data_IF_530469203273
#
_entry.id   IF_530469203273
#
_cell.length_a   1.000
_cell.length_b   1.000
_cell.length_c   1.000
_cell.angle_alpha   90.00
_cell.angle_beta   90.00
_cell.angle_gamma   90.00
#
_symmetry.space_group_name_H-M   'P 1'
#
loop_
_entity.id
_entity.type
_entity.pdbx_description
1 polymer ?
#
# COMPACT_ATOMS: atom_id res chain seq x y z
N UNK A 1 -16.87 -0.80 79.53
CA UNK A 1 -16.29 -0.42 78.28
C UNK A 1 -17.53 0.13 77.48
N UNK A 2 -17.45 1.79 77.00
CA UNK A 2 -18.38 2.33 76.71
C UNK A 2 -19.01 2.44 75.41
N UNK A 3 -20.40 2.38 75.11
CA UNK A 3 -21.03 2.04 74.22
C UNK A 3 -20.51 3.11 72.77
N UNK A 4 -20.46 4.24 73.23
CA UNK A 4 -19.59 5.27 72.35
C UNK A 4 -18.10 4.81 71.60
N UNK A 5 -17.51 3.29 72.53
CA UNK A 5 -15.97 3.12 72.26
C UNK A 5 -15.99 1.93 70.68
N UNK A 6 -17.16 1.67 70.78
CA UNK A 6 -17.69 0.51 69.94
C UNK A 6 -18.27 1.14 68.89
N UNK A 7 -18.88 2.44 68.50
CA UNK A 7 -19.05 2.79 67.35
C UNK A 7 -18.32 3.48 66.82
N UNK A 8 -17.69 4.47 67.72
CA UNK A 8 -15.58 4.62 67.11
C UNK A 8 -15.06 3.83 66.42
N UNK A 9 -15.48 2.50 66.72
CA UNK A 9 -14.35 1.19 66.45
C UNK A 9 -14.50 1.05 65.24
N UNK A 10 -16.03 0.85 64.95
CA UNK A 10 -17.02 -0.04 64.07
C UNK A 10 -17.01 0.93 62.80
N UNK A 11 -16.88 2.63 62.86
CA UNK A 11 -16.54 3.94 62.21
C UNK A 11 -15.33 4.05 61.47
N UNK A 12 -14.31 3.35 62.50
CA UNK A 12 -13.02 3.18 62.26
C UNK A 12 -12.71 1.89 60.69
N UNK A 13 -13.10 0.97 61.67
CA UNK A 13 -13.08 -0.11 60.53
C UNK A 13 -13.94 -0.07 59.16
N UNK A 14 -15.13 0.46 58.97
CA UNK A 14 -15.67 0.88 57.81
C UNK A 14 -15.20 1.98 57.04
N UNK A 15 -15.10 3.08 57.60
CA UNK A 15 -13.10 3.55 56.72
C UNK A 15 -12.31 2.62 56.56
N UNK A 16 -11.71 2.39 56.88
CA UNK A 16 -10.72 1.22 56.85
C UNK A 16 -10.96 0.30 55.38
N UNK A 17 -12.41 0.07 55.66
CA UNK A 17 -13.06 -1.06 54.27
C UNK A 17 -13.03 -0.28 52.90
N UNK A 18 -13.48 1.08 53.52
CA UNK A 18 -13.75 2.13 52.13
C UNK A 18 -12.67 2.46 51.12
N UNK A 19 -11.84 2.69 52.28
CA UNK A 19 -10.28 3.26 51.98
C UNK A 19 -9.36 1.92 51.31
N UNK A 20 -9.80 0.67 51.47
CA UNK A 20 -8.90 -0.82 50.80
C UNK A 20 -9.60 -1.02 49.77
N UNK A 21 -11.02 -0.22 48.82
CA UNK A 21 -12.03 -1.13 48.00
C UNK A 21 -11.49 0.50 47.14
N UNK A 22 -10.90 1.58 47.07
CA UNK A 22 -10.44 1.88 46.15
C UNK A 22 -8.52 1.36 45.56
N UNK A 23 -9.23 -0.11 45.10
CA UNK A 23 -8.47 0.05 43.90
C UNK A 23 -8.44 1.08 43.05
N UNK A 24 -7.62 1.43 42.89
CA UNK A 24 -7.02 1.97 41.79
C UNK A 24 -7.05 1.15 40.52
N UNK A 25 -8.04 1.26 39.65
CA UNK A 25 -8.14 1.09 38.07
C UNK A 25 -7.53 2.19 37.88
N UNK A 26 -6.00 1.57 37.94
CA UNK A 26 -4.89 2.12 36.64
C UNK A 26 -5.61 1.27 35.29
N UNK A 27 -6.55 2.28 35.05
CA UNK A 27 -7.00 1.39 33.57
C UNK A 27 -5.39 2.14 33.18
N UNK A 28 -4.72 0.80 32.66
CA UNK A 28 -3.96 0.48 31.74
C UNK A 28 -4.47 0.42 30.70
N UNK A 29 -4.32 1.77 29.66
CA UNK A 29 -4.61 2.58 28.47
C UNK A 29 -3.66 1.28 27.81
N UNK A 30 -3.76 -0.22 27.50
CA UNK A 30 -3.08 -0.81 26.60
C UNK A 30 -3.24 0.16 25.10
N UNK A 31 -2.43 1.03 25.57
CA UNK A 31 -1.96 1.54 24.05
C UNK A 31 -2.13 0.22 22.86
N UNK A 32 -3.28 0.32 22.28
CA UNK A 32 -3.15 -0.67 20.87
C UNK A 32 -2.00 -0.23 20.18
N UNK A 33 -0.82 -0.70 20.32
CA UNK A 33 0.14 -0.08 19.54
C UNK A 33 -0.44 -0.25 18.17
N UNK A 34 -1.17 1.10 17.62
CA UNK A 34 -1.53 1.07 16.51
C UNK A 34 -0.21 0.64 15.29
N UNK A 35 -0.06 -0.43 14.79
CA UNK A 35 1.10 -0.47 13.52
C UNK A 35 0.83 0.81 12.74
N UNK A 36 0.96 1.93 12.91
CA UNK A 36 0.72 2.68 12.08
C UNK A 36 2.15 2.68 11.06
N UNK A 37 1.99 2.51 9.54
CA UNK A 37 3.17 2.46 8.44
C UNK A 37 2.71 3.16 7.43
N UNK A 38 3.50 4.28 8.06
CA UNK A 38 3.47 5.67 6.55
C UNK A 38 3.84 5.03 5.28
N UNK A 39 4.90 4.31 5.06
CA UNK A 39 5.25 3.87 4.24
C UNK A 39 5.50 2.27 4.30
N UNK A 40 5.33 1.75 3.14
CA UNK A 40 5.42 0.32 3.08
C UNK A 40 6.49 -0.02 1.36
N UNK A 41 7.08 -0.60 1.61
CA UNK A 41 8.40 -1.33 0.65
C UNK A 41 7.04 -2.99 0.44
N UNK A 42 6.74 -3.14 -1.00
CA UNK A 42 6.50 -4.45 -1.60
C UNK A 42 7.56 -4.80 -2.30
N UNK A 43 8.34 -6.05 -2.09
CA UNK A 43 9.40 -6.48 -2.64
C UNK A 43 9.68 -7.89 -3.23
N UNK A 44 9.75 -8.94 -3.43
CA UNK A 44 10.45 -10.09 -3.42
C UNK A 44 11.13 -10.40 -2.50
N UNK A 45 11.24 -11.60 -1.17
CA UNK A 45 12.02 -12.25 -0.33
C UNK A 45 13.33 -11.69 -0.86
N UNK A 46 13.92 -12.60 -1.55
CA UNK A 46 15.01 -12.04 -2.12
C UNK A 46 15.79 -10.80 -1.94
N UNK A 47 14.86 -9.93 -1.93
CA UNK A 47 15.39 -8.30 -2.18
C UNK A 47 15.61 -7.60 -0.14
N UNK A 48 14.79 -8.23 0.17
CA UNK A 48 14.80 -7.95 2.07
C UNK A 48 15.99 -7.35 2.35
N UNK A 49 17.03 -8.20 2.48
CA UNK A 49 18.33 -7.94 3.20
C UNK A 49 19.01 -6.89 2.73
N UNK A 50 18.86 -6.55 1.28
CA UNK A 50 19.08 -5.56 0.20
C UNK A 50 18.40 -4.08 1.01
N UNK A 51 16.94 -4.10 1.20
CA UNK A 51 16.21 -3.07 1.57
C UNK A 51 16.56 -2.74 3.02
N UNK A 52 17.03 -3.48 4.05
CA UNK A 52 17.42 -3.04 5.14
C UNK A 52 17.50 -1.17 5.34
N UNK A 53 19.01 -1.36 5.28
CA UNK A 53 19.80 0.05 5.21
C UNK A 53 18.50 0.92 4.50
N UNK A 54 17.55 1.05 3.74
CA UNK A 54 17.00 1.96 3.63
C UNK A 54 15.48 1.92 4.60
N UNK A 55 15.14 1.20 5.04
CA UNK A 55 14.02 0.89 6.21
C UNK A 55 14.62 1.40 7.60
N UNK A 56 16.49 1.29 7.52
CA UNK A 56 16.65 2.00 9.14
C UNK A 56 16.59 3.30 8.81
N UNK A 57 17.27 3.97 7.04
CA UNK A 57 16.94 5.52 7.15
C UNK A 57 16.19 6.26 7.39
N UNK A 58 14.68 5.33 6.83
CA UNK A 58 13.71 5.82 6.94
C UNK A 58 12.73 5.88 8.17
N UNK A 59 13.34 4.96 9.51
CA UNK A 59 13.08 4.84 10.55
C UNK A 59 13.76 5.92 11.61
N UNK A 60 14.78 6.35 11.15
CA UNK A 60 15.82 6.95 11.25
C UNK A 60 15.35 8.81 11.41
N UNK A 61 14.77 9.00 10.27
CA UNK A 61 14.07 9.92 9.91
C UNK A 61 12.22 9.78 10.22
N UNK A 62 12.14 9.36 11.25
CA UNK A 62 10.22 9.29 11.76
C UNK A 62 9.83 8.87 10.65
N UNK A 63 9.78 8.19 9.71
CA UNK A 63 9.04 7.47 8.93
C UNK A 63 8.56 6.26 9.29
N UNK A 64 7.49 5.40 9.34
CA UNK A 64 7.59 4.15 9.92
C UNK A 64 7.14 3.28 8.98
N UNK A 65 8.32 2.39 8.54
CA UNK A 65 8.38 1.85 7.61
C UNK A 65 8.17 0.13 7.75
N UNK A 66 7.91 -0.54 7.27
CA UNK A 66 7.45 -2.07 6.99
C UNK A 66 8.18 -2.28 5.24
N UNK A 67 8.85 -3.24 5.35
CA UNK A 67 8.60 -4.40 3.89
C UNK A 67 7.80 -5.70 4.32
N UNK A 68 6.54 -5.79 3.06
CA UNK A 68 6.02 -6.84 3.02
C UNK A 68 6.54 -7.88 1.54
N UNK A 69 6.83 -8.55 1.89
CA UNK A 69 7.25 -9.78 0.71
C UNK A 69 5.63 -9.76 -0.10
N UNK A 70 5.71 -10.24 -1.77
CA UNK A 70 4.93 -10.36 -2.50
C UNK A 70 4.44 -12.05 -2.02
N UNK A 71 5.40 -13.07 -1.76
CA UNK A 71 5.45 -14.35 -1.26
C UNK A 71 4.10 -14.08 -0.25
N UNK A 72 4.87 -13.79 0.89
CA UNK A 72 3.69 -13.17 1.97
C UNK A 72 2.12 -12.99 1.91
N UNK A 73 2.07 -12.09 0.27
CA UNK A 73 1.12 -11.55 -0.12
C UNK A 73 0.31 -12.51 -1.07
N UNK A 74 0.66 -13.39 -1.81
CA UNK A 74 0.01 -14.53 -2.23
C UNK A 74 0.10 -15.65 -1.50
N UNK A 75 0.36 -15.92 -0.59
CA UNK A 75 -0.32 -16.93 0.00
C UNK A 75 -1.01 -16.63 1.21
N UNK A 76 -1.32 -15.77 1.39
CA UNK A 76 -2.65 -15.25 2.40
C UNK A 76 -2.17 -15.06 3.32
N UNK A 77 -0.86 -14.97 4.35
CA UNK A 77 -0.26 -14.31 5.12
C UNK A 77 -0.19 -13.19 5.71
N UNK A 78 -1.30 -12.00 5.33
CA UNK A 78 -0.89 -10.45 5.32
C UNK A 78 -1.05 -10.23 6.60
N UNK A 79 -0.09 -9.24 7.32
CA UNK A 79 0.58 -8.97 7.97
C UNK A 79 -0.88 -7.83 8.73
N UNK A 80 -1.53 -7.74 7.67
CA UNK A 80 -3.11 -6.96 8.05
C UNK A 80 -4.19 -7.59 8.02
N UNK A 81 -5.46 -7.38 8.95
CA UNK A 81 -6.41 -8.11 9.18
C UNK A 81 -7.32 -8.63 7.59
N UNK A 82 -8.14 -9.26 7.33
CA UNK A 82 -8.90 -9.96 6.16
C UNK A 82 -8.30 -9.86 5.18
N UNK A 83 -7.20 -10.83 5.11
CA UNK A 83 -6.47 -11.12 3.82
C UNK A 83 -7.46 -11.62 2.53
N UNK A 84 -7.59 -10.69 1.41
CA UNK A 84 -8.46 -11.17 0.50
C UNK A 84 -7.17 -11.01 -0.70
N UNK A 85 -7.60 -12.65 -1.10
CA UNK A 85 -6.73 -13.00 -2.16
C UNK A 85 -7.64 -12.50 -3.59
N UNK A 86 -6.84 -11.78 -4.87
CA UNK A 86 -7.18 -11.51 -5.55
C UNK A 86 -7.79 -12.69 -6.73
N UNK A 87 -8.20 -12.25 -8.14
CA UNK A 87 -8.33 -13.20 -9.00
C UNK A 87 -6.90 -13.37 -9.85
N UNK A 88 -5.83 -12.33 -9.63
CA UNK A 88 -4.59 -12.61 -10.18
C UNK A 88 -3.76 -11.82 -8.98
N UNK A 89 -2.06 -11.99 -8.84
CA UNK A 89 -1.42 -11.21 -8.09
C UNK A 89 -1.44 -10.06 -7.73
N UNK A 90 -1.61 -9.23 -9.27
CA UNK A 90 -1.90 -7.35 -9.02
C UNK A 90 -3.22 -7.28 -8.32
N UNK A 91 -3.81 -7.84 -8.28
CA UNK A 91 -5.27 -7.64 -7.66
C UNK A 91 -5.30 -8.02 -5.94
N UNK A 92 -4.17 -9.05 -6.25
CA UNK A 92 -3.95 -9.43 -4.48
C UNK A 92 -2.88 -8.21 -3.65
N UNK A 93 -2.50 -7.92 -4.57
CA UNK A 93 -1.05 -6.41 -4.05
C UNK A 93 -2.47 -5.26 -3.66
N UNK A 94 -3.11 -5.37 -4.27
CA UNK A 94 -4.29 -3.66 -4.43
C UNK A 94 -5.33 -3.90 -3.43
N UNK A 95 -5.93 -5.55 -3.34
CA UNK A 95 -6.59 -5.82 -1.61
C UNK A 95 -5.70 -5.44 -0.57
N UNK A 96 -4.31 -5.84 -0.54
CA UNK A 96 -3.71 -5.51 0.53
C UNK A 96 -2.95 -3.93 0.68
N UNK A 97 -3.25 -3.24 -0.19
CA UNK A 97 -3.13 -1.99 0.18
C UNK A 97 -4.44 -0.92 0.73
N UNK A 98 -5.16 -1.44 0.14
CA UNK A 98 -7.00 -1.24 0.44
C UNK A 98 -6.80 -0.90 1.92
N UNK A 99 -6.21 -2.71 2.54
CA UNK A 99 -6.51 -2.85 3.74
C UNK A 99 -5.25 -2.27 5.00
N UNK A 100 -4.20 -1.75 4.23
CA UNK A 100 -3.19 -1.06 4.77
C UNK A 100 -3.15 0.34 4.84
N UNK A 101 -4.30 1.28 4.13
CA UNK A 101 -4.86 2.30 4.23
C UNK A 101 -5.57 2.23 5.22
N UNK A 102 -6.19 1.37 5.72
CA UNK A 102 -7.36 1.54 6.41
C UNK A 102 -7.14 0.88 8.16
N UNK A 103 -5.84 -0.13 8.20
CA UNK A 103 -5.21 -0.62 9.12
C UNK A 103 -4.24 0.59 9.85
N UNK A 104 -3.47 0.51 8.97
CA UNK A 104 -2.28 1.57 9.08
C UNK A 104 -1.64 2.53 8.84
N UNK A 105 -2.74 3.58 8.03
CA UNK A 105 -3.31 4.80 7.75
C UNK A 105 -1.47 4.77 6.56
N UNK A 106 -1.37 3.75 5.67
CA UNK A 106 -0.74 3.85 4.65
C UNK A 106 -0.93 4.96 3.98
N UNK A 107 0.27 6.13 3.46
CA UNK A 107 0.49 7.14 2.46
C UNK A 107 1.20 7.22 1.62
N UNK A 108 2.23 5.98 1.33
CA UNK A 108 3.12 5.81 0.66
C UNK A 108 3.73 4.69 0.86
N UNK A 109 3.85 3.97 -0.90
CA UNK A 109 4.52 2.52 -1.50
C UNK A 109 5.52 2.57 -2.19
N UNK A 110 6.08 2.01 -1.89
CA UNK A 110 7.39 1.89 -3.08
C UNK A 110 7.55 0.17 -3.59
N UNK A 111 7.55 0.25 -5.08
CA UNK A 111 7.33 -1.41 -5.36
C UNK A 111 8.57 -1.73 -5.72
N UNK A 112 9.29 -2.41 -5.42
CA UNK A 112 10.85 -2.85 -5.29
C UNK A 112 10.67 -4.30 -6.69
N UNK A 113 10.72 -4.04 -8.10
CA UNK A 113 10.84 -4.63 -8.80
C UNK A 113 10.42 -4.62 -10.26
N UNK A 114 10.60 -5.37 -11.21
CA UNK A 114 10.00 -5.10 -12.75
C UNK A 114 8.76 -5.95 -12.75
N UNK A 115 8.33 -5.96 -13.52
CA UNK A 115 7.03 -6.64 -13.87
C UNK A 115 7.09 -8.33 -13.75
N UNK A 116 8.33 -9.04 -13.54
CA UNK A 116 8.52 -10.19 -12.95
C UNK A 116 8.45 -10.45 -11.87
N UNK A 117 8.80 -9.63 -10.65
CA UNK A 117 9.37 -9.52 -9.50
C UNK A 117 8.22 -8.81 -8.78
N UNK A 118 7.20 -7.73 -9.07
CA UNK A 118 6.26 -7.22 -8.82
C UNK A 118 5.17 -6.57 -10.06
N UNK A 119 4.29 -7.81 -9.74
CA UNK A 119 3.15 -7.69 -10.94
C UNK A 119 2.80 -6.29 -11.84
N UNK A 120 2.54 -5.97 -12.99
CA UNK A 120 2.05 -4.39 -13.17
C UNK A 120 0.69 -4.17 -13.71
N UNK A 121 -0.11 -3.50 -13.58
CA UNK A 121 -1.30 -3.56 -14.08
C UNK A 121 -1.43 -2.83 -15.48
N UNK A 122 -1.96 -3.82 -16.74
CA UNK A 122 -2.14 -3.42 -17.72
C UNK A 122 -3.97 -2.72 -17.88
N UNK A 123 -3.65 -1.76 -18.42
CA UNK A 123 -5.13 -0.87 -18.80
C UNK A 123 -5.36 -0.59 -20.16
N UNK A 124 -6.70 -0.66 -20.51
CA UNK A 124 -6.70 -1.05 -21.98
C UNK A 124 -7.78 -0.12 -22.75
N UNK A 125 -7.19 0.86 -23.42
CA UNK A 125 -7.72 1.70 -24.42
C UNK A 125 -8.21 1.13 -25.60
N UNK A 126 -9.69 0.72 -25.40
CA UNK A 126 -10.02 0.36 -26.78
C UNK A 126 -10.14 1.38 -28.00
N UNK A 127 -9.28 1.90 -28.20
CA UNK A 127 -9.73 2.72 -29.54
C UNK A 127 -9.87 1.70 -31.08
N UNK A 128 -10.58 2.53 -31.05
CA UNK A 128 -10.75 1.61 -32.72
C UNK A 128 -9.53 2.53 -34.08
N UNK A 129 -8.78 2.18 -33.63
CA UNK A 129 -7.82 3.02 -34.67
C UNK A 129 -7.48 2.60 -35.92
N UNK A 130 -8.68 1.43 -36.13
CA UNK A 130 -9.23 0.88 -37.59
C UNK A 130 -10.34 1.56 -38.07
N UNK A 131 -10.85 1.95 -37.52
CA UNK A 131 -11.79 2.95 -38.34
C UNK A 131 -11.32 4.29 -38.97
N UNK A 132 -10.66 4.74 -38.63
CA UNK A 132 -9.72 5.87 -39.12
C UNK A 132 -9.24 5.79 -40.59
N UNK A 133 -8.29 4.24 -40.86
CA UNK A 133 -7.79 4.00 -41.96
C UNK A 133 -7.21 2.63 -41.88
N UNK A 134 -9.00 1.75 -41.90
CA UNK A 134 -9.11 0.13 -41.86
C UNK A 134 -8.01 0.02 -43.32
N UNK A 135 -7.92 0.43 -44.20
CA UNK A 135 -7.20 -0.44 -45.17
C UNK A 135 -5.79 -0.21 -45.26
N UNK A 136 -5.14 0.55 -44.83
CA UNK A 136 -3.88 0.84 -44.32
C UNK A 136 -3.17 -0.26 -42.96
N UNK A 137 -3.91 0.07 -41.84
CA UNK A 137 -4.21 -1.15 -41.30
C UNK A 137 -4.07 -2.46 -41.47
N UNK A 138 -4.71 -2.86 -42.10
CA UNK A 138 -5.19 -4.48 -42.31
C UNK A 138 -3.98 -4.62 -42.87
N UNK A 139 -3.51 -3.85 -44.22
CA UNK A 139 -2.48 -4.26 -45.04
C UNK A 139 -1.14 -4.42 -44.19
N UNK A 140 -0.75 -3.84 -43.14
CA UNK A 140 0.53 -3.70 -42.37
C UNK A 140 0.66 -5.04 -41.51
N UNK A 141 -0.64 -4.98 -40.67
CA UNK A 141 -1.12 -6.04 -39.55
C UNK A 141 -1.47 -7.46 -39.96
N UNK A 142 -1.45 -7.28 -41.48
CA UNK A 142 -2.65 -9.05 -41.41
C UNK A 142 -1.49 -10.41 -40.33
N UNK A 143 -2.48 -10.78 -39.80
CA UNK A 143 -2.26 -12.06 -39.01
C UNK A 143 -1.46 -12.01 -38.06
N UNK A 144 -1.06 -10.78 -37.39
CA UNK A 144 -0.72 -9.93 -35.85
C UNK A 144 -1.60 -9.64 -34.96
N UNK A 145 -2.44 -10.73 -34.73
CA UNK A 145 -3.74 -10.34 -33.65
C UNK A 145 -3.02 -9.87 -32.44
N UNK A 146 -2.05 -10.55 -31.61
CA UNK A 146 -1.14 -10.29 -30.49
C UNK A 146 -0.83 -8.72 -30.99
N UNK A 147 0.01 -8.61 -31.76
CA UNK A 147 0.21 -6.72 -31.97
C UNK A 147 -1.02 -6.01 -31.83
N UNK A 148 -1.88 -6.20 -32.17
CA UNK A 148 -3.36 -5.21 -31.50
C UNK A 148 -3.80 -5.22 -30.52
N UNK A 149 -3.50 -6.27 -29.56
CA UNK A 149 -3.81 -6.43 -28.39
C UNK A 149 -2.78 -5.99 -27.57
N UNK A 150 -1.15 -5.51 -28.10
CA UNK A 150 -0.19 -4.79 -27.63
C UNK A 150 -0.75 -3.55 -27.47
N UNK A 151 -0.84 -3.04 -28.69
CA UNK A 151 -0.72 -1.50 -28.87
C UNK A 151 -2.05 -0.66 -28.11
N UNK A 152 -2.90 -1.46 -27.43
CA UNK A 152 -4.25 -0.94 -27.00
C UNK A 152 -4.22 -1.24 -25.64
N UNK A 153 -2.71 -1.64 -24.41
CA UNK A 153 -2.60 -1.59 -23.41
C UNK A 153 -1.27 -0.75 -23.10
N UNK A 154 -1.23 -0.28 -22.03
CA UNK A 154 -0.46 0.71 -21.20
C UNK A 154 -0.44 0.15 -19.90
N UNK A 155 0.76 0.18 -19.64
CA UNK A 155 1.54 -0.05 -18.08
C UNK A 155 0.82 0.73 -16.96
N UNK A 156 0.31 0.45 -15.90
CA UNK A 156 0.00 1.48 -15.00
C UNK A 156 0.02 1.60 -13.45
N UNK A 157 0.55 1.51 -13.12
CA UNK A 157 0.88 1.40 -11.06
C UNK A 157 0.20 2.67 -10.45
N UNK A 158 -0.69 3.65 -11.36
CA UNK A 158 -1.56 3.96 -10.74
C UNK A 158 -2.94 3.14 -10.44
N UNK A 159 -2.51 1.85 -10.99
CA UNK A 159 -3.69 0.68 -10.45
C UNK A 159 -3.36 0.62 -9.16
N UNK A 160 -2.28 0.50 -8.22
CA UNK A 160 -2.10 0.35 -7.13
C UNK A 160 -1.91 1.34 -6.00
N UNK A 161 -2.57 3.20 -6.73
CA UNK A 161 -3.12 4.31 -6.11
C UNK A 161 -3.82 4.52 -5.59
N UNK A 162 -4.83 4.07 -6.99
CA UNK A 162 -6.25 4.74 -6.92
C UNK A 162 -6.87 3.32 -6.09
N UNK A 163 -6.89 3.67 -5.39
CA UNK A 163 -8.26 2.43 -4.07
C UNK A 163 -9.18 2.74 -4.05
N UNK A 164 -9.47 3.91 -3.71
CA UNK A 164 -10.97 3.90 -3.59
C UNK A 164 -11.61 5.31 -4.32
N UNK A 165 -13.15 5.15 -4.07
CA UNK A 165 -13.96 6.53 -5.14
C UNK A 165 -14.08 7.89 -3.95
N UNK A 166 -14.62 8.63 -4.40
CA UNK A 166 -14.85 10.05 -3.47
C UNK A 166 -15.72 9.14 -2.25
N UNK A 167 -17.05 8.53 -2.58
CA UNK A 167 -17.46 7.96 -1.54
C UNK A 167 -16.97 6.83 -0.54
N UNK A 168 -16.03 6.38 -0.85
CA UNK A 168 -15.58 5.55 -0.01
C UNK A 168 -15.08 4.24 -0.45
N UNK A 169 -16.32 3.92 -1.68
CA UNK A 169 -16.15 2.51 -2.18
C UNK A 169 -14.79 2.06 -2.93
N UNK A 170 -14.75 0.37 -2.94
CA UNK A 170 -13.61 -0.05 -3.96
C UNK A 170 -13.39 0.81 -4.74
N UNK A 171 -12.48 0.88 -5.66
CA UNK A 171 -11.93 1.59 -7.03
C UNK A 171 -11.57 0.27 -7.89
N UNK A 172 -11.96 -0.82 -8.16
CA UNK A 172 -11.75 -2.16 -9.17
C UNK A 172 -10.79 -1.82 -9.87
N UNK A 173 -11.09 -1.12 -11.20
CA UNK A 173 -10.39 -0.44 -12.09
C UNK A 173 -11.68 -1.88 -13.33
N UNK A 174 -12.22 -2.87 -12.81
CA UNK A 174 -12.81 -3.59 -13.37
C UNK A 174 -14.20 -3.78 -13.02
N UNK A 175 -14.93 -3.09 -13.39
CA UNK A 175 -16.39 -2.95 -12.63
C UNK A 175 -17.19 -4.09 -13.22
N UNK A 176 -17.10 -4.71 -14.15
CA UNK A 176 -18.02 -5.83 -15.30
C UNK A 176 -17.31 -7.17 -15.26
N UNK A 177 -16.53 -7.13 -14.00
CA UNK A 177 -15.51 -8.32 -13.48
C UNK A 177 -15.29 -9.30 -15.09
N UNK A 178 -14.68 -8.92 -16.15
CA UNK A 178 -14.14 -9.58 -17.29
C UNK A 178 -12.31 -9.54 -17.22
N UNK A 179 -12.03 -9.38 -16.51
CA UNK A 179 -10.31 -9.01 -16.66
C UNK A 179 -10.02 -8.45 -17.55
N UNK A 180 -10.21 -6.91 -18.70
CA UNK A 180 -10.05 -5.87 -18.62
C UNK A 180 -10.32 -5.12 -17.63
N UNK A 181 -9.40 -4.51 -17.40
CA UNK A 181 -9.11 -3.21 -16.50
C UNK A 181 -8.77 -1.92 -17.11
N UNK A 182 -9.75 -0.82 -16.40
CA UNK A 182 -10.11 0.04 -17.12
C UNK A 182 -10.31 0.64 -18.82
N UNK A 183 -11.00 -0.03 -19.04
CA UNK A 183 -11.94 -0.25 -19.67
C UNK A 183 -12.54 1.17 -20.24
N UNK A 184 -11.92 1.40 -21.38
CA UNK A 184 -12.79 2.14 -21.88
C UNK A 184 -12.73 2.53 -24.15
N UNK A 185 -14.38 2.52 -24.01
CA UNK A 185 -14.28 2.42 -25.78
C UNK A 185 -14.60 4.48 -26.49
N UNK A 186 -14.60 4.42 -27.45
CA UNK A 186 -14.47 5.54 -28.05
C UNK A 186 -15.87 6.19 -27.83
N UNK A 187 -16.94 5.98 -27.38
CA UNK A 187 -18.26 6.15 -26.81
C UNK A 187 -18.41 6.24 -25.43
N UNK A 188 -17.89 5.48 -24.71
CA UNK A 188 -18.13 5.63 -23.25
C UNK A 188 -16.58 4.91 -22.52
N UNK A 189 -16.56 4.95 -20.92
CA UNK A 189 -15.81 4.86 -20.06
C UNK A 189 -16.80 3.44 -19.86
N UNK A 190 -16.40 2.11 -19.97
CA UNK A 190 -16.93 0.64 -19.77
C UNK A 190 -16.79 0.67 -18.41
N UNK A 191 -15.19 0.62 -17.80
CA UNK A 191 -15.11 0.56 -16.50
C UNK A 191 -14.73 2.10 -15.67
N UNK A 192 -15.14 1.97 -14.04
CA UNK A 192 -15.26 2.75 -13.69
C UNK A 192 -14.16 2.92 -12.91
N UNK A 193 -13.08 4.28 -13.23
CA UNK A 193 -11.87 4.85 -12.61
C UNK A 193 -11.69 6.04 -12.26
N UNK A 194 -11.33 6.39 -11.27
CA UNK A 194 -11.05 7.56 -10.82
C UNK A 194 -10.07 8.59 -10.82
N UNK A 195 -8.91 7.84 -10.97
CA UNK A 195 -7.58 8.69 -11.19
C UNK A 195 -6.89 9.25 -10.39
N UNK A 196 -7.76 9.60 -9.17
CA UNK A 196 -7.20 10.42 -8.19
C UNK A 196 -6.72 9.18 -7.65
N UNK A 197 -5.33 9.51 -7.06
CA UNK A 197 -4.29 8.47 -6.25
C UNK A 197 -4.95 9.01 -5.11
N UNK A 198 -5.43 7.69 -4.13
CA UNK A 198 -5.31 7.71 -2.64
C UNK A 198 -3.87 7.84 -1.93
N UNK A 199 -3.14 7.12 -2.63
CA UNK A 199 -1.58 7.14 -2.06
C UNK A 199 -0.60 7.03 -2.94
N UNK A 200 0.34 7.78 -2.43
CA UNK A 200 1.93 7.93 -3.11
C UNK A 200 2.32 6.32 -3.58
N UNK A 201 2.40 6.18 -5.03
CA UNK A 201 2.88 4.82 -5.47
C UNK A 201 4.43 4.92 -6.30
N UNK A 202 5.34 4.72 -6.05
CA UNK A 202 6.76 4.50 -6.92
C UNK A 202 7.38 3.38 -7.20
N UNK A 203 8.13 3.11 -8.11
CA UNK A 203 8.23 1.46 -8.12
C UNK A 203 10.00 2.03 -8.78
N UNK A 204 10.75 0.96 -8.24
CA UNK A 204 12.42 0.74 -8.22
C UNK A 204 12.51 -0.56 -9.38
N UNK A 205 12.96 -0.28 -10.35
CA UNK A 205 12.98 -1.20 -11.61
C UNK A 205 13.52 -2.22 -11.37
N UNK A 206 14.09 -2.83 -9.89
CA UNK A 206 15.31 -3.86 -9.70
C UNK A 206 15.18 -5.26 -10.42
N UNK A 207 15.91 -5.43 -10.58
CA UNK A 207 15.47 -7.06 -11.45
C UNK A 207 16.75 -7.66 -10.52
N UNK A 208 17.81 -7.34 -9.58
CA UNK A 208 19.01 -8.14 -8.87
C UNK A 208 19.21 -7.22 -7.69
N UNK A 209 19.62 -8.14 -6.64
CA UNK A 209 19.80 -7.67 -5.28
C UNK A 209 20.99 -6.48 -5.40
N UNK A 210 22.00 -6.98 -6.69
CA UNK A 210 23.31 -5.57 -6.62
C UNK A 210 22.36 -4.19 -6.85
N UNK A 211 21.09 -4.24 -8.04
CA UNK A 211 20.98 -3.26 -8.05
C UNK A 211 19.85 -2.46 -7.07
N UNK A 212 19.10 -3.64 -6.33
CA UNK A 212 18.24 -2.79 -5.20
C UNK A 212 19.46 -2.14 -4.58
N UNK A 213 20.84 -2.82 -3.68
CA UNK A 213 21.94 -2.18 -2.94
C UNK A 213 22.44 -0.88 -3.96
N UNK A 214 22.78 -1.36 -5.02
CA UNK A 214 22.98 0.50 -6.02
C UNK A 214 22.02 1.75 -5.45
N UNK A 215 20.33 1.11 -6.02
CA UNK A 215 19.38 2.49 -6.03
C UNK A 215 19.75 2.46 -4.08
N UNK A 216 19.32 1.98 -3.49
CA UNK A 216 19.14 1.84 -2.20
C UNK A 216 20.62 3.02 -1.57
N UNK A 217 21.19 2.51 -1.92
CA UNK A 217 23.01 3.66 -1.63
C UNK A 217 22.58 5.22 -2.18
N UNK A 218 22.12 5.27 -3.12
CA UNK A 218 21.60 6.63 -4.08
C UNK A 218 20.46 7.06 -3.22
N UNK A 219 19.78 6.77 -2.98
CA UNK A 219 19.02 7.05 -2.34
C UNK A 219 19.19 7.62 -0.95
N UNK A 220 20.05 7.03 0.07
CA UNK A 220 20.31 7.70 1.12
C UNK A 220 21.20 8.57 1.16
N UNK A 221 21.95 8.36 0.16
CA UNK A 221 23.21 9.72 0.04
C UNK A 221 22.69 11.11 -0.30
N UNK A 222 21.72 10.68 -0.69
CA UNK A 222 20.35 11.69 -2.05
C UNK A 222 20.17 12.73 -1.11
N UNK A 223 19.48 11.68 0.37
CA UNK A 223 18.68 12.36 1.60
C UNK A 223 19.32 13.09 2.13
N UNK A 224 20.82 12.28 2.49
CA UNK A 224 21.64 12.68 3.78
C UNK A 224 22.11 13.83 3.55
N UNK A 225 22.19 14.16 1.48
CA UNK A 225 23.30 15.43 1.62
C UNK A 225 22.85 16.56 1.79
N UNK A 226 23.66 17.46 2.61
CA UNK A 226 23.86 18.41 3.25
C UNK A 226 24.32 19.61 2.55
N UNK A 227 24.46 19.28 1.24
CA UNK A 227 24.99 20.58 0.39
C UNK A 227 24.09 21.54 0.02
N UNK A 228 24.19 22.74 0.58
CA UNK A 228 23.16 24.15 0.49
C UNK A 228 23.09 24.48 -1.34
N UNK A 229 24.50 24.21 -2.16
CA UNK A 229 24.71 24.32 -3.37
C UNK A 229 23.88 23.61 -4.17
N UNK A 230 23.65 22.59 -4.25
CA UNK A 230 22.47 21.69 -4.95
C UNK A 230 21.80 22.02 -5.71
N UNK A 231 21.71 22.99 -7.22
CA UNK A 231 21.05 23.19 -7.49
C UNK A 231 19.70 22.59 -7.98
N UNK A 232 19.91 21.32 -8.20
CA UNK A 232 18.76 20.56 -7.89
C UNK A 232 17.67 20.52 -6.92
N UNK A 233 18.25 20.99 -5.71
CA UNK A 233 17.18 21.28 -4.47
C UNK A 233 16.62 22.62 -4.35
N UNK A 234 17.20 23.42 -5.51
CA UNK A 234 16.17 24.66 -5.74
C UNK A 234 15.05 24.63 -6.90
N UNK A 235 14.82 23.52 -7.29
CA UNK A 235 13.83 23.05 -7.96
C UNK A 235 12.61 23.23 -7.53
#
# INVERSE_FOLDING_TARGET
MNEKCHHLIIILLIFLLISSSHQIFVSQSISEETNEYEFIIISPSAFTDALQPLISHKKDNRISTKIVTVEELYSGDWPVSNPQIGRDDAETIKFFLRESVKQWNTEYVMLVGGKEEVPVRYARINTNYSSSHPQLFHYFFQGLPDFMQMINRYISDLYYADLFFENGSFCSWDTNNNMQFAEKNEVEQIDLVDIYPDIAVGRLLCTSVDEVHTVVNKIINYETDQNPDATWKKM
#
